data_IF_220826020406
#
_entry.id   IF_220826020406
#
_cell.length_a   1.000
_cell.length_b   1.000
_cell.length_c   1.000
_cell.angle_alpha   90.00
_cell.angle_beta   90.00
_cell.angle_gamma   90.00
#
_symmetry.space_group_name_H-M   'P 1'
#
loop_
_entity.id
_entity.type
_entity.pdbx_description
1 polymer ?
#
# COMPACT_ATOMS: atom_id res chain seq x y z
N UNK A 1 13.24 14.17 -0.22
CA UNK A 1 12.71 12.67 -0.35
C UNK A 1 11.40 12.85 -1.17
N UNK A 2 11.44 12.38 -2.22
CA UNK A 2 10.04 12.44 -3.39
C UNK A 2 9.43 11.27 -2.63
N UNK A 3 8.37 11.76 -1.25
CA UNK A 3 7.39 10.44 -0.83
C UNK A 3 6.44 10.22 -2.40
N UNK A 4 7.09 9.45 -3.01
CA UNK A 4 5.58 8.48 -3.94
C UNK A 4 4.66 8.22 -3.26
N UNK A 5 3.90 8.66 -3.09
CA UNK A 5 2.66 8.09 -2.82
C UNK A 5 1.95 7.84 -3.64
N UNK A 6 1.48 6.25 -3.48
CA UNK A 6 0.80 5.54 -4.40
C UNK A 6 -0.10 4.77 -3.64
N UNK A 7 -0.92 4.45 -4.70
CA UNK A 7 -2.54 3.70 -4.49
C UNK A 7 -1.45 2.19 -4.07
N UNK A 8 -2.32 1.18 -3.27
CA UNK A 8 -2.11 -0.05 -3.02
C UNK A 8 -2.16 -0.87 -4.77
N UNK A 9 -2.62 -0.34 -5.56
CA UNK A 9 -2.54 -1.29 -6.54
C UNK A 9 -1.02 -0.87 -7.74
N UNK A 10 -0.73 0.75 -7.16
CA UNK A 10 0.13 0.61 -7.94
C UNK A 10 1.39 -0.38 -7.31
N UNK A 11 1.26 0.36 -5.96
CA UNK A 11 2.39 -0.53 -5.26
C UNK A 11 2.29 -2.12 -5.74
N UNK A 12 1.16 -2.72 -5.81
CA UNK A 12 1.40 -4.37 -5.46
C UNK A 12 1.73 -4.70 -6.82
N UNK A 13 1.77 -4.02 -8.05
CA UNK A 13 2.08 -4.13 -9.38
C UNK A 13 4.33 -3.77 -9.14
N UNK A 14 4.78 -2.51 -8.32
CA UNK A 14 6.07 -2.09 -8.04
C UNK A 14 6.86 -3.49 -7.49
N UNK A 15 5.91 -4.04 -6.39
CA UNK A 15 6.39 -5.07 -5.49
C UNK A 15 6.52 -6.34 -5.85
N UNK A 16 5.81 -6.46 -7.04
CA UNK A 16 5.12 -8.13 -7.41
C UNK A 16 4.34 -8.54 -6.02
N UNK A 17 3.44 -7.73 -5.77
CA UNK A 17 2.88 -9.01 -4.75
C UNK A 17 1.09 -8.52 -5.39
N UNK A 18 0.77 -9.38 -5.31
CA UNK A 18 -1.14 -9.65 -5.39
C UNK A 18 -1.67 -8.34 -4.59
N UNK A 19 -2.17 -7.61 -5.63
CA UNK A 19 -3.07 -6.41 -4.99
C UNK A 19 -4.14 -6.64 -4.15
N UNK A 20 -4.75 -7.89 -4.01
CA UNK A 20 -5.82 -8.46 -3.00
C UNK A 20 -5.24 -8.31 -1.87
N UNK A 21 -4.18 -9.55 -1.80
CA UNK A 21 -3.40 -9.65 -0.64
C UNK A 21 -2.93 -8.45 0.29
N UNK A 22 -1.98 -7.52 -0.66
CA UNK A 22 -1.78 -6.35 -0.03
C UNK A 22 -2.54 -5.72 0.56
N UNK A 23 -3.78 -5.52 -0.04
CA UNK A 23 -5.26 -4.51 0.31
C UNK A 23 -5.33 -5.18 2.14
N UNK A 24 -5.53 -6.85 1.65
CA UNK A 24 -6.34 -7.11 2.93
C UNK A 24 -4.94 -7.15 4.18
N UNK A 25 -3.48 -7.48 3.91
CA UNK A 25 -3.05 -7.14 4.79
C UNK A 25 -2.86 -5.91 5.26
N UNK A 26 -2.88 -4.79 4.42
CA UNK A 26 -3.03 -3.34 4.35
C UNK A 26 -3.89 -3.42 5.77
N UNK A 27 -5.18 -3.69 5.72
CA UNK A 27 -6.36 -3.26 6.07
C UNK A 27 -6.38 -4.29 7.54
N UNK A 28 -5.98 -5.68 7.28
CA UNK A 28 -5.23 -6.69 8.76
C UNK A 28 -3.96 -5.87 10.11
N UNK A 29 -3.46 -4.80 8.83
CA UNK A 29 -2.35 -4.58 9.79
C UNK A 29 -2.70 -2.85 10.20
N UNK A 30 -4.03 -2.68 10.03
CA UNK A 30 -4.33 -1.18 10.44
C UNK A 30 -3.72 -0.41 9.40
N UNK A 31 -3.29 -0.54 8.41
CA UNK A 31 -2.27 0.97 8.03
C UNK A 31 -3.35 2.17 7.06
N UNK A 32 -2.84 3.25 7.76
CA UNK A 32 -3.77 4.48 7.34
C UNK A 32 -3.21 4.46 6.01
N UNK A 33 -4.20 5.51 5.04
CA UNK A 33 -3.42 5.59 4.01
C UNK A 33 -2.80 7.11 4.68
N UNK A 34 -1.67 7.34 3.97
CA UNK A 34 -0.45 8.63 4.13
C UNK A 34 -1.28 9.54 3.49
N UNK A 35 -1.68 9.51 2.55
CA UNK A 35 -2.37 10.77 1.71
C UNK A 35 -3.86 10.13 1.19
N UNK A 36 -4.75 10.67 1.41
CA UNK A 36 -5.83 10.68 0.55
C UNK A 36 -6.38 11.74 -0.28
N UNK A 37 -6.80 11.20 -1.35
CA UNK A 37 -7.29 12.49 -2.54
C UNK A 37 -8.71 11.87 -2.80
N UNK A 38 -9.40 12.39 -2.15
CA UNK A 38 -11.18 12.21 -2.69
C UNK A 38 -11.04 10.78 -1.99
N UNK A 39 -11.63 9.44 -2.67
CA UNK A 39 -11.61 8.57 -2.89
C UNK A 39 -10.81 7.95 -2.54
N UNK A 40 -9.51 8.00 -3.04
CA UNK A 40 -8.26 7.22 -3.86
C UNK A 40 -7.76 7.44 -2.35
N UNK A 41 -6.80 6.13 -1.65
CA UNK A 41 -6.34 5.92 -0.83
C UNK A 41 -4.82 6.00 -1.36
N UNK A 42 -3.84 6.70 -1.13
CA UNK A 42 -2.35 6.87 -1.41
C UNK A 42 -1.57 6.12 -0.02
N UNK A 43 -0.27 5.45 -0.04
CA UNK A 43 0.52 5.26 1.05
C UNK A 43 1.81 5.06 0.23
N UNK A 44 2.60 5.61 1.46
CA UNK A 44 3.98 5.53 1.01
C UNK A 44 4.51 4.12 0.69
N UNK A 45 5.50 4.02 0.31
CA UNK A 45 6.40 3.22 0.13
C UNK A 45 6.46 2.24 1.39
N UNK A 46 6.98 2.46 2.57
CA UNK A 46 7.03 2.30 3.93
C UNK A 46 5.90 1.00 3.86
N UNK A 47 4.79 1.90 3.94
CA UNK A 47 2.98 1.77 4.55
C UNK A 47 3.26 0.41 3.23
N UNK A 48 3.31 0.09 2.44
CA UNK A 48 3.01 -0.67 1.32
C UNK A 48 4.18 -1.44 1.22
N UNK A 49 5.58 -1.31 1.61
CA UNK A 49 6.43 -2.81 2.04
C UNK A 49 6.12 -3.53 3.02
N UNK A 50 5.58 -2.68 4.66
CA UNK A 50 5.26 -3.47 5.86
C UNK A 50 3.75 -4.56 5.57
N UNK A 51 3.01 -3.94 4.11
CA UNK A 51 1.41 -4.63 3.61
C UNK A 51 2.25 -5.88 3.08
N UNK A 52 3.26 -5.73 2.23
CA UNK A 52 3.80 -6.54 1.35
C UNK A 52 4.43 -7.59 2.23
N UNK A 53 5.36 -7.28 3.92
CA UNK A 53 5.61 -7.87 4.20
C UNK A 53 5.10 -8.89 4.67
N UNK A 54 4.01 -9.36 4.89
CA UNK A 54 2.64 -9.59 5.63
C UNK A 54 2.24 -10.56 4.71
N UNK A 55 2.30 -10.53 3.37
CA UNK A 55 1.65 -11.60 2.16
C UNK A 55 3.04 -11.97 1.42
N UNK A 56 3.84 -12.05 2.09
CA UNK A 56 5.46 -12.57 1.03
C UNK A 56 5.54 -13.56 2.58
#
# INVERSE_FOLDING_TARGET
MADDLKTLANWAKELDVNEKKLKDAAKALGLEPDAKKGVCAYYSKASAQKAAKAVK
#
